data_IF_113631596191
#
_entry.id   IF_113631596191
#
_cell.length_a   1.000
_cell.length_b   1.000
_cell.length_c   1.000
_cell.angle_alpha   90.00
_cell.angle_beta   90.00
_cell.angle_gamma   90.00
#
_symmetry.space_group_name_H-M   'P 1'
#
loop_
_entity.id
_entity.type
_entity.pdbx_description
1 polymer ?
#
# COMPACT_ATOMS: atom_id res chain seq x y z
N UNK A 1 -4.50 -3.88 40.25
CA UNK A 1 -5.75 -2.87 39.89
C UNK A 1 -4.81 -1.66 38.84
N UNK A 2 -5.76 -1.89 37.38
CA UNK A 2 -5.48 -1.13 36.45
C UNK A 2 -3.77 -1.67 35.59
N UNK A 3 -4.26 -2.22 34.55
CA UNK A 3 -3.51 -2.43 33.27
C UNK A 3 -4.04 -1.00 32.96
N UNK A 4 -2.78 0.26 32.61
CA UNK A 4 -3.39 1.39 32.03
C UNK A 4 -2.82 1.40 30.54
N UNK A 5 -4.20 1.01 30.12
CA UNK A 5 -3.96 0.49 28.30
C UNK A 5 -3.79 1.89 27.60
N UNK A 6 -2.57 1.91 26.73
CA UNK A 6 -2.48 3.15 26.74
C UNK A 6 -3.53 3.39 25.53
N UNK A 7 -4.27 4.01 25.56
CA UNK A 7 -5.51 4.32 24.29
C UNK A 7 -4.71 5.43 23.15
N UNK A 8 -4.30 5.05 22.15
CA UNK A 8 -3.90 5.97 21.44
C UNK A 8 -4.38 7.61 21.36
N UNK A 9 -4.13 8.88 21.53
CA UNK A 9 -4.98 9.41 22.01
C UNK A 9 -5.66 9.93 20.68
N UNK A 10 -7.11 9.91 21.02
CA UNK A 10 -8.20 10.54 19.90
C UNK A 10 -7.62 11.79 19.00
N UNK A 11 -7.74 11.17 17.90
CA UNK A 11 -6.98 11.91 16.67
C UNK A 11 -5.79 11.56 15.94
N UNK A 12 -4.99 10.58 17.05
CA UNK A 12 -3.93 9.89 15.89
C UNK A 12 -4.96 9.01 15.18
N UNK A 13 -4.41 9.14 13.30
CA UNK A 13 -4.34 8.51 12.28
C UNK A 13 -4.05 7.42 12.94
N UNK A 14 -5.02 6.31 12.65
CA UNK A 14 -4.35 5.04 12.32
C UNK A 14 -3.48 4.91 11.11
N UNK A 15 -2.22 5.06 11.21
CA UNK A 15 -1.54 4.81 10.36
C UNK A 15 -1.64 3.58 9.13
N UNK A 16 -1.67 2.26 10.05
CA UNK A 16 -2.15 1.08 9.87
C UNK A 16 -3.31 0.96 8.90
N UNK A 17 -4.16 1.67 9.33
CA UNK A 17 -5.47 1.67 8.72
C UNK A 17 -5.74 2.46 7.48
N UNK A 18 -5.30 3.73 7.45
CA UNK A 18 -4.75 4.36 6.26
C UNK A 18 -4.11 3.73 5.43
N UNK A 19 -2.99 3.10 5.38
CA UNK A 19 -2.12 2.30 4.81
C UNK A 19 -2.88 1.24 3.51
N UNK A 20 -4.08 0.15 4.62
CA UNK A 20 -4.54 -0.89 4.81
C UNK A 20 -6.07 -0.23 3.21
N UNK A 21 -6.59 0.70 4.05
CA UNK A 21 -7.27 1.38 2.78
C UNK A 21 -6.87 1.56 0.98
N UNK A 22 -5.39 1.88 1.45
CA UNK A 22 -4.97 2.26 0.41
C UNK A 22 -4.31 1.19 -0.45
N UNK A 23 -3.94 -0.43 -0.01
CA UNK A 23 -3.59 -1.29 -0.50
C UNK A 23 -4.71 -2.29 -0.75
N UNK A 24 -6.27 -1.36 -0.60
CA UNK A 24 -6.98 -2.83 -0.69
C UNK A 24 -7.12 -3.23 -2.98
N UNK A 25 -6.97 -1.97 -3.25
CA UNK A 25 -6.79 -2.68 -4.76
C UNK A 25 -5.72 -3.45 -5.17
N UNK A 26 -5.22 -3.80 -4.25
CA UNK A 26 -3.67 -4.78 -4.45
C UNK A 26 -4.15 -6.36 -4.15
N UNK A 27 -5.18 -5.90 -3.08
CA UNK A 27 -5.37 -6.75 -2.27
C UNK A 27 -5.72 -8.25 -3.26
N UNK A 28 -6.27 -8.23 -4.08
CA UNK A 28 -6.46 -9.85 -4.77
C UNK A 28 -4.94 -10.43 -5.72
N UNK A 29 -4.16 -9.64 -5.49
CA UNK A 29 -2.76 -10.17 -6.12
C UNK A 29 -1.76 -10.42 -4.92
N UNK A 30 -2.07 -9.81 -3.74
CA UNK A 30 -1.14 -10.80 -2.14
C UNK A 30 -2.20 -11.71 -1.75
N UNK A 31 -3.27 -11.61 -2.42
CA UNK A 31 -3.67 -13.13 -1.70
C UNK A 31 -4.14 -14.34 -2.78
N UNK A 32 -3.19 -14.18 -4.00
CA UNK A 32 -2.74 -15.24 -4.74
C UNK A 32 -1.89 -15.99 -4.91
N UNK A 33 -1.44 -17.02 -4.26
CA UNK A 33 -0.75 -17.40 -3.81
C UNK A 33 0.81 -17.87 -5.32
N UNK A 34 0.39 -17.85 -6.85
CA UNK A 34 0.96 -18.07 -7.83
C UNK A 34 1.29 -16.30 -8.32
N UNK A 35 1.18 -15.51 -7.32
CA UNK A 35 1.67 -14.08 -7.69
C UNK A 35 2.97 -14.39 -6.59
N UNK A 36 4.31 -14.00 -7.22
CA UNK A 36 5.85 -13.16 -6.70
C UNK A 36 6.56 -12.31 -6.48
N UNK A 37 5.66 -11.60 -7.41
CA UNK A 37 6.19 -9.85 -7.41
C UNK A 37 4.95 -9.04 -7.89
N UNK A 38 4.73 -7.87 -7.75
CA UNK A 38 3.78 -6.34 -8.21
C UNK A 38 4.46 -5.56 -8.27
N UNK A 39 4.37 -4.89 -9.71
CA UNK A 39 5.02 -3.74 -10.19
C UNK A 39 4.54 -2.46 -10.82
N UNK A 40 4.31 -1.55 -10.43
CA UNK A 40 3.36 -0.47 -10.74
C UNK A 40 4.51 0.58 -11.19
N UNK A 41 4.94 0.40 -12.83
CA UNK A 41 6.36 1.39 -13.43
C UNK A 41 5.29 2.67 -13.83
N UNK A 42 4.04 2.83 -13.88
CA UNK A 42 3.33 4.30 -14.34
C UNK A 42 1.77 3.91 -13.96
N UNK A 43 0.98 5.50 -13.69
CA UNK A 43 -0.09 5.14 -13.06
C UNK A 43 -0.96 4.57 -13.91
N UNK A 44 -1.77 3.91 -13.58
CA UNK A 44 -2.72 3.35 -14.75
C UNK A 44 -2.39 1.58 -14.91
N UNK A 45 -0.91 0.89 -14.70
CA UNK A 45 -0.65 0.17 -15.11
C UNK A 45 0.27 -0.97 -13.39
N UNK A 46 -0.19 -2.38 -13.48
CA UNK A 46 0.26 -3.51 -12.30
C UNK A 46 0.45 -3.93 -13.57
N UNK A 47 1.66 -4.58 -13.17
CA UNK A 47 2.15 -6.31 -14.05
C UNK A 47 2.49 -7.19 -12.19
N UNK A 48 2.23 -7.86 -12.37
CA UNK A 48 1.90 -9.10 -11.73
C UNK A 48 2.93 -10.22 -12.04
N UNK A 49 3.91 -10.88 -11.59
CA UNK A 49 4.51 -11.83 -11.72
C UNK A 49 3.48 -13.30 -11.69
N UNK A 50 3.61 -14.01 -12.35
CA UNK A 50 2.82 -15.09 -11.88
C UNK A 50 3.53 -16.40 -12.71
N UNK A 51 3.78 -17.29 -12.00
CA UNK A 51 4.13 -19.01 -12.33
C UNK A 51 5.52 -18.11 -13.69
N UNK A 52 6.17 -17.20 -13.12
CA UNK A 52 7.52 -16.34 -14.28
C UNK A 52 7.31 -15.75 -15.60
N UNK A 53 5.78 -15.62 -15.25
CA UNK A 53 5.37 -15.00 -16.31
C UNK A 53 4.75 -13.21 -16.11
N UNK A 54 5.61 -12.57 -16.47
CA UNK A 54 4.59 -11.04 -16.41
C UNK A 54 2.98 -10.63 -17.25
N UNK A 55 2.44 -10.45 -16.06
CA UNK A 55 0.54 -10.11 -16.58
C UNK A 55 0.51 -9.04 -16.11
N UNK A 56 -0.04 -7.96 -17.00
CA UNK A 56 -0.33 -6.62 -17.02
C UNK A 56 -1.76 -6.39 -16.75
N UNK A 57 -1.96 -5.57 -16.03
CA UNK A 57 -3.37 -5.79 -15.66
C UNK A 57 -3.94 -4.01 -15.61
N UNK A 58 -4.59 -3.23 -16.58
CA UNK A 58 -5.26 -1.83 -16.47
C UNK A 58 -5.79 -1.48 -15.22
N UNK A 59 -5.76 -0.82 -13.71
CA UNK A 59 -5.85 -0.03 -13.31
C UNK A 59 -6.02 1.33 -12.85
N UNK A 60 -7.15 1.74 -13.74
CA UNK A 60 -7.49 3.22 -12.97
C UNK A 60 -7.32 3.99 -12.41
N UNK A 61 -7.90 3.13 -10.94
CA UNK A 61 -7.60 3.39 -9.78
C UNK A 61 -6.41 4.08 -9.32
N UNK A 62 -4.92 3.25 -9.61
CA UNK A 62 -3.79 3.29 -9.33
C UNK A 62 -2.74 4.69 -10.01
N UNK A 63 -3.85 5.60 -10.25
CA UNK A 63 -3.73 6.87 -10.21
C UNK A 63 -2.87 7.66 -9.81
N UNK A 64 -1.64 8.92 -10.71
CA UNK A 64 -0.74 9.47 -9.92
C UNK A 64 -0.99 9.96 -8.25
N UNK A 65 -2.26 10.68 -8.44
CA UNK A 65 -2.46 11.38 -7.01
C UNK A 65 -2.96 9.86 -5.83
N UNK A 66 -3.48 8.60 -6.21
CA UNK A 66 -3.68 7.21 -5.74
C UNK A 66 -2.25 7.10 -5.13
N UNK A 67 -1.25 7.31 -5.97
CA UNK A 67 -0.28 6.13 -5.79
C UNK A 67 0.56 7.02 -4.85
N UNK A 68 0.96 9.03 -4.94
CA UNK A 68 1.13 9.66 -4.03
C UNK A 68 0.94 9.35 -2.87
N UNK A 69 -0.60 9.10 -2.40
CA UNK A 69 -1.09 9.25 -1.02
C UNK A 69 -0.85 7.91 -0.99
N UNK A 70 -0.38 6.53 -1.45
CA UNK A 70 0.06 5.53 -0.93
C UNK A 70 1.26 5.15 -0.59
N UNK A 71 2.33 6.24 -1.35
CA UNK A 71 3.78 6.39 -1.47
C UNK A 71 4.01 7.55 0.56
N UNK A 72 3.12 8.49 0.44
CA UNK A 72 2.98 9.25 1.77
C UNK A 72 2.46 8.44 2.90
N UNK A 73 1.47 6.95 2.77
CA UNK A 73 1.03 6.24 3.79
C UNK A 73 1.88 5.71 4.35
N UNK A 74 2.92 4.78 3.19
CA UNK A 74 4.29 4.12 3.78
C UNK A 74 4.97 4.73 3.94
N UNK A 75 5.09 5.91 4.21
CA UNK A 75 6.22 6.27 5.07
C UNK A 75 6.05 7.08 6.21
N UNK A 76 4.96 7.25 6.48
CA UNK A 76 4.33 7.59 7.41
C UNK A 76 4.58 6.71 8.39
N UNK A 77 3.58 5.25 8.15
CA UNK A 77 3.49 4.06 8.61
C UNK A 77 5.39 3.67 9.07
N UNK A 78 5.92 3.47 8.20
CA UNK A 78 7.41 3.14 8.51
C UNK A 78 8.36 3.82 9.18
N UNK A 79 7.86 5.23 9.36
CA UNK A 79 8.45 6.05 9.94
C UNK A 79 9.79 6.88 9.74
N UNK A 80 9.60 6.78 7.84
CA UNK A 80 10.54 7.54 7.83
C UNK A 80 10.36 8.08 5.93
N UNK A 81 11.10 8.99 5.33
CA UNK A 81 10.60 10.22 4.50
C UNK A 81 11.19 9.71 3.56
N UNK A 82 10.48 9.67 2.44
CA UNK A 82 10.76 9.44 0.89
C UNK A 82 11.11 10.57 -0.03
N UNK A 83 11.68 11.66 0.50
CA UNK A 83 12.04 13.03 -0.08
C UNK A 83 12.86 12.77 -0.85
N UNK A 84 13.47 13.40 -2.35
CA UNK A 84 14.58 12.67 -2.67
C UNK A 84 15.97 13.48 -2.03
N UNK A 85 16.64 12.26 -2.15
CA UNK A 85 18.14 12.18 -1.75
C UNK A 85 18.74 13.37 -2.71
#
# INVERSE_FOLDING_TARGET
MKDSLNAPPAGAVDRGLALEALMRPLAEFMTDDAVREITIPRPGDLFALRHGRWCLHEMSVLSFGYLQALIEATASYNGVNFLPI
#
